data_IF_343859309378
#
_entry.id   IF_343859309378
#
_cell.length_a   1.000
_cell.length_b   1.000
_cell.length_c   1.000
_cell.angle_alpha   90.00
_cell.angle_beta   90.00
_cell.angle_gamma   90.00
#
_symmetry.space_group_name_H-M   'P 1'
#
loop_
_entity.id
_entity.type
_entity.pdbx_description
1 polymer ?
#
# COMPACT_ATOMS: atom_id res chain seq x y z
N UNK A 1 -0.16 -12.90 9.87
CA UNK A 1 0.55 -13.96 9.52
C UNK A 1 1.86 -13.39 9.11
N UNK A 2 2.49 -13.80 9.79
CA UNK A 2 4.28 -12.45 9.73
C UNK A 2 5.41 -13.51 9.91
N UNK A 3 5.03 -15.14 9.52
CA UNK A 3 6.13 -15.79 9.93
C UNK A 3 6.47 -17.20 8.74
N UNK A 4 6.86 -15.93 7.64
CA UNK A 4 7.39 -16.80 6.34
C UNK A 4 8.36 -16.39 6.30
N UNK A 5 9.13 -15.35 5.98
CA UNK A 5 10.63 -14.78 6.39
C UNK A 5 11.75 -15.26 7.10
N UNK A 6 12.05 -16.45 7.87
CA UNK A 6 12.75 -17.00 8.56
C UNK A 6 12.62 -18.04 7.28
N UNK A 7 12.45 -18.79 6.87
CA UNK A 7 12.63 -20.23 6.24
C UNK A 7 13.95 -20.00 5.59
N UNK A 8 14.19 -19.60 4.54
CA UNK A 8 15.35 -19.53 3.90
C UNK A 8 16.53 -19.25 4.59
N UNK A 9 16.78 -18.54 5.82
CA UNK A 9 17.85 -18.91 6.63
C UNK A 9 18.20 -19.82 7.46
N UNK A 10 17.16 -20.97 7.70
CA UNK A 10 17.12 -21.98 8.33
C UNK A 10 17.71 -22.91 7.34
N UNK A 11 17.56 -22.93 6.11
CA UNK A 11 17.66 -24.21 5.32
C UNK A 11 19.22 -23.83 4.68
N UNK A 12 19.82 -22.44 5.01
CA UNK A 12 21.50 -22.06 4.81
C UNK A 12 22.04 -22.41 6.38
N UNK A 13 21.78 -22.61 7.02
CA UNK A 13 22.08 -23.16 8.73
C UNK A 13 22.70 -24.35 8.35
N UNK A 14 21.53 -25.29 8.20
CA UNK A 14 21.37 -26.66 7.66
C UNK A 14 22.48 -27.14 6.95
N UNK A 15 22.79 -26.53 5.71
CA UNK A 15 23.60 -26.50 4.65
C UNK A 15 25.18 -26.72 5.44
N UNK A 16 25.82 -25.20 6.24
CA UNK A 16 26.55 -25.19 7.15
C UNK A 16 27.14 -25.61 7.91
N UNK A 17 26.41 -26.30 8.91
CA UNK A 17 26.62 -27.01 10.46
C UNK A 17 26.13 -28.24 9.78
N UNK A 18 26.96 -29.41 9.51
CA UNK A 18 26.15 -30.87 10.04
C UNK A 18 26.65 -30.76 11.40
N UNK A 19 25.85 -31.40 12.11
CA UNK A 19 26.22 -31.76 13.56
C UNK A 19 26.49 -33.14 13.40
N UNK A 20 27.76 -33.47 13.06
CA UNK A 20 28.53 -35.20 13.25
C UNK A 20 28.27 -35.07 14.82
N UNK A 21 28.16 -36.13 15.15
CA UNK A 21 27.96 -37.08 16.41
C UNK A 21 28.98 -37.21 17.56
N UNK A 22 29.79 -36.73 16.63
CA UNK A 22 31.32 -37.29 17.42
C UNK A 22 32.36 -35.99 17.63
N UNK A 23 32.39 -35.49 18.54
CA UNK A 23 32.93 -34.10 18.73
C UNK A 23 34.55 -33.70 18.59
N UNK A 24 35.00 -32.47 18.90
CA UNK A 24 35.90 -31.50 18.15
C UNK A 24 37.24 -32.62 17.89
N UNK A 25 37.85 -32.40 16.68
CA UNK A 25 39.62 -32.59 16.66
C UNK A 25 39.45 -32.52 15.45
N UNK A 26 41.16 -31.74 15.48
CA UNK A 26 41.97 -31.09 14.21
C UNK A 26 42.86 -32.15 14.03
N UNK A 27 42.82 -31.78 12.51
CA UNK A 27 43.98 -32.21 11.48
C UNK A 27 44.35 -33.74 11.46
N UNK A 28 44.47 -34.28 9.88
CA UNK A 28 45.33 -35.22 9.57
C UNK A 28 44.08 -36.59 9.44
N UNK A 29 44.58 -37.23 8.52
CA UNK A 29 45.31 -37.73 7.71
C UNK A 29 44.19 -38.70 6.30
N UNK A 30 43.80 -38.38 5.21
CA UNK A 30 43.21 -39.60 4.26
C UNK A 30 44.15 -39.11 2.49
N UNK A 31 44.21 -40.43 1.71
CA UNK A 31 45.53 -40.07 0.94
C UNK A 31 44.83 -39.39 -0.68
N UNK A 32 46.03 -39.17 -1.39
CA UNK A 32 45.72 -38.13 -2.76
C UNK A 32 45.41 -39.59 -3.71
N UNK A 33 44.16 -40.11 -4.14
CA UNK A 33 44.04 -40.99 -4.70
C UNK A 33 42.51 -41.11 -5.29
N UNK A 34 41.50 -40.21 -4.20
CA UNK A 34 40.06 -41.00 -4.94
C UNK A 34 39.45 -40.03 -4.68
N UNK A 35 39.27 -38.18 -4.77
CA UNK A 35 38.48 -37.83 -5.19
C UNK A 35 38.26 -37.96 -6.22
N UNK A 36 36.37 -38.54 -5.84
CA UNK A 36 35.33 -38.83 -7.02
C UNK A 36 34.77 -37.17 -6.92
N UNK A 37 35.03 -36.06 -6.34
CA UNK A 37 34.42 -34.43 -6.03
C UNK A 37 35.17 -33.98 -7.19
N UNK A 38 35.45 -33.55 -8.05
CA UNK A 38 35.86 -32.70 -8.48
C UNK A 38 35.26 -32.16 -9.63
N UNK A 39 34.56 -33.46 -10.42
CA UNK A 39 33.39 -33.37 -11.77
C UNK A 39 32.39 -33.10 -11.73
N UNK A 40 31.94 -32.64 -10.04
CA UNK A 40 30.32 -32.18 -9.94
C UNK A 40 30.51 -31.29 -9.10
N UNK A 41 31.77 -30.83 -8.44
CA UNK A 41 31.92 -29.61 -7.89
C UNK A 41 31.32 -28.28 -8.93
N UNK A 42 32.08 -28.09 -9.96
CA UNK A 42 32.05 -27.64 -11.68
C UNK A 42 30.71 -27.17 -11.45
N UNK A 43 29.82 -28.45 -11.81
CA UNK A 43 28.94 -28.18 -12.67
C UNK A 43 27.71 -28.01 -10.81
N UNK A 44 27.87 -28.17 -9.74
CA UNK A 44 26.87 -27.91 -9.06
C UNK A 44 27.19 -26.19 -8.29
N UNK A 45 28.66 -25.92 -8.25
CA UNK A 45 29.03 -24.33 -9.02
C UNK A 45 28.14 -23.27 -9.94
N UNK A 46 28.27 -24.23 -11.09
CA UNK A 46 27.79 -23.38 -11.96
C UNK A 46 26.21 -22.89 -12.21
N UNK A 47 25.60 -24.79 -11.49
CA UNK A 47 24.13 -24.93 -10.93
C UNK A 47 23.63 -23.48 -9.83
N UNK A 48 24.17 -23.28 -9.01
CA UNK A 48 23.80 -22.30 -8.27
C UNK A 48 24.22 -20.87 -8.33
N UNK A 49 25.12 -20.53 -9.36
CA UNK A 49 25.42 -19.46 -9.82
C UNK A 49 24.48 -19.23 -10.71
N UNK A 50 24.14 -20.15 -11.57
CA UNK A 50 22.35 -19.56 -12.33
C UNK A 50 21.56 -19.60 -11.24
N UNK A 51 21.24 -20.07 -10.36
CA UNK A 51 20.02 -20.05 -9.67
C UNK A 51 19.88 -18.47 -8.52
N UNK A 52 21.59 -18.15 -8.33
CA UNK A 52 21.29 -16.58 -7.86
C UNK A 52 21.08 -15.60 -9.06
N UNK A 53 21.96 -16.20 -10.21
CA UNK A 53 21.45 -15.05 -11.32
C UNK A 53 20.16 -14.76 -11.48
N UNK A 54 18.96 -16.14 -11.59
CA UNK A 54 17.64 -15.33 -11.35
C UNK A 54 17.06 -14.93 -10.75
N UNK A 55 17.57 -15.24 -9.53
CA UNK A 55 17.37 -15.06 -8.55
C UNK A 55 16.79 -13.44 -8.19
N UNK A 56 18.58 -13.16 -8.37
CA UNK A 56 18.75 -11.34 -8.73
C UNK A 56 17.65 -10.70 -9.83
N UNK A 57 17.98 -11.66 -10.94
CA UNK A 57 17.10 -11.10 -12.57
C UNK A 57 15.54 -11.19 -11.84
N UNK A 58 15.14 -11.91 -11.39
CA UNK A 58 13.80 -11.87 -11.03
C UNK A 58 13.36 -10.76 -9.78
N UNK A 59 14.49 -10.80 -9.02
CA UNK A 59 14.09 -9.18 -7.79
C UNK A 59 14.43 -7.74 -8.59
N UNK A 60 15.42 -7.88 -9.55
CA UNK A 60 15.37 -6.88 -10.31
C UNK A 60 14.30 -6.54 -11.28
N UNK A 61 14.06 -7.36 -11.91
CA UNK A 61 12.34 -6.89 -12.73
C UNK A 61 11.52 -6.81 -11.86
N UNK A 62 11.29 -6.99 -10.72
CA UNK A 62 10.54 -6.78 -9.70
C UNK A 62 10.56 -4.86 -9.14
N UNK A 63 11.84 -5.23 -9.10
CA UNK A 63 12.21 -3.75 -8.77
C UNK A 63 11.63 -2.81 -9.70
N UNK A 64 12.13 -3.16 -11.30
CA UNK A 64 11.70 -2.41 -12.31
C UNK A 64 10.39 -1.97 -12.56
N UNK A 65 9.47 -3.19 -12.31
CA UNK A 65 8.54 -2.87 -12.49
C UNK A 65 7.59 -1.65 -11.32
N UNK A 66 8.30 -1.89 -10.21
CA UNK A 66 7.36 -0.95 -8.81
C UNK A 66 7.94 0.28 -9.15
N UNK A 67 9.13 0.68 -9.66
CA UNK A 67 9.50 2.05 -10.09
C UNK A 67 8.64 2.62 -11.18
N UNK A 68 7.54 3.57 -10.74
CA UNK A 68 6.95 3.93 -12.00
C UNK A 68 7.48 4.75 -12.80
N UNK A 69 7.69 4.43 -14.17
CA UNK A 69 9.02 5.25 -14.98
C UNK A 69 8.60 6.58 -15.04
N UNK A 70 9.49 7.49 -14.91
CA UNK A 70 9.50 9.17 -14.74
C UNK A 70 9.48 9.73 -16.31
N UNK A 71 8.07 9.51 -17.12
CA UNK A 71 8.75 9.36 -18.06
C UNK A 71 6.85 9.12 -18.91
N UNK A 72 5.77 8.70 -18.45
CA UNK A 72 4.77 8.24 -19.03
C UNK A 72 3.64 9.35 -18.14
N UNK A 73 3.59 10.68 -17.49
CA UNK A 73 2.96 11.76 -17.04
C UNK A 73 1.93 12.10 -18.60
N UNK A 74 1.32 11.20 -19.37
CA UNK A 74 0.39 11.39 -20.12
C UNK A 74 -0.55 10.62 -19.52
N UNK A 75 -1.52 11.89 -18.34
CA UNK A 75 -2.87 11.17 -18.40
C UNK A 75 -3.24 9.88 -18.45
N UNK A 76 -3.28 8.57 -18.15
CA UNK A 76 -4.42 7.99 -17.33
C UNK A 76 -5.05 8.78 -16.41
N UNK A 77 -5.76 10.05 -17.05
CA UNK A 77 -6.91 10.31 -16.07
C UNK A 77 -7.64 9.32 -16.43
N UNK A 78 -7.76 8.05 -16.24
CA UNK A 78 -9.09 7.41 -15.34
C UNK A 78 -9.43 8.42 -14.96
N UNK A 79 -10.49 9.24 -15.60
CA UNK A 79 -11.58 10.66 -15.04
C UNK A 79 -12.49 9.27 -14.08
N UNK A 80 -11.50 9.79 -12.59
CA UNK A 80 -12.84 8.73 -11.47
C UNK A 80 -14.22 9.02 -12.23
N UNK A 81 -14.79 8.58 -12.97
CA UNK A 81 -16.48 9.15 -13.19
C UNK A 81 -17.08 9.52 -11.99
N UNK A 82 -16.86 11.03 -12.12
CA UNK A 82 -17.47 11.41 -10.44
C UNK A 82 -19.08 10.65 -10.83
N UNK A 83 -19.87 10.16 -10.10
CA UNK A 83 -21.34 9.51 -9.83
C UNK A 83 -22.10 11.18 -10.22
N UNK A 84 -22.67 11.25 -11.02
CA UNK A 84 -23.64 12.33 -11.61
C UNK A 84 -24.54 12.70 -10.08
N UNK A 85 -24.99 11.87 -10.01
CA UNK A 85 -25.68 11.55 -8.62
C UNK A 85 -25.04 11.50 -7.40
N UNK A 86 -24.16 12.48 -7.08
CA UNK A 86 -23.59 12.70 -5.65
C UNK A 86 -23.48 13.81 -5.20
N UNK A 87 -23.90 14.21 -3.61
CA UNK A 87 -23.81 15.18 -3.30
C UNK A 87 -23.04 15.54 -1.68
N UNK A 88 -22.09 16.42 -1.53
CA UNK A 88 -21.49 16.79 -0.25
C UNK A 88 -22.31 18.03 0.35
N UNK A 89 -22.51 17.52 1.69
CA UNK A 89 -23.36 18.86 2.46
C UNK A 89 -21.69 19.42 3.23
N UNK A 90 -21.45 20.92 2.97
CA UNK A 90 -20.70 21.46 3.92
C UNK A 90 -21.34 21.84 5.25
N UNK A 91 -19.95 22.08 6.34
CA UNK A 91 -20.76 22.47 7.85
C UNK A 91 -21.43 23.95 7.41
N UNK A 92 -22.42 24.54 7.75
CA UNK A 92 -23.33 25.67 7.91
C UNK A 92 -22.62 26.26 8.62
N UNK A 93 -23.04 27.88 8.16
CA UNK A 93 -22.78 28.66 8.89
C UNK A 93 -23.49 29.37 10.04
N UNK A 94 -23.16 29.43 11.47
CA UNK A 94 -24.02 30.03 12.27
C UNK A 94 -24.38 31.29 12.31
N UNK A 95 -25.24 31.81 11.87
CA UNK A 95 -26.29 32.94 11.65
C UNK A 95 -26.49 33.80 12.98
N UNK A 96 -26.09 33.04 14.04
CA UNK A 96 -26.71 33.33 15.18
C UNK A 96 -25.62 34.51 15.84
N UNK A 97 -25.78 35.16 17.07
CA UNK A 97 -25.21 35.90 17.42
C UNK A 97 -24.43 35.39 18.99
N UNK A 98 -25.26 34.23 19.05
CA UNK A 98 -25.03 33.50 20.50
C UNK A 98 -23.85 32.74 20.36
N UNK A 99 -22.16 33.13 20.57
CA UNK A 99 -20.66 32.14 20.96
C UNK A 99 -21.12 31.18 21.50
N UNK A 100 -21.52 29.93 20.78
CA UNK A 100 -21.17 28.63 21.32
C UNK A 100 -22.93 27.83 20.73
N UNK A 101 -23.71 27.93 20.30
CA UNK A 101 -24.64 27.44 19.04
C UNK A 101 -24.21 26.81 17.90
N UNK A 102 -23.11 26.10 17.67
CA UNK A 102 -22.96 25.81 16.67
C UNK A 102 -23.88 23.90 16.48
N UNK A 103 -23.99 23.49 17.70
CA UNK A 103 -25.09 22.82 17.86
C UNK A 103 -25.88 22.59 16.82
N UNK A 104 -26.91 23.98 16.80
CA UNK A 104 -27.88 23.96 15.39
C UNK A 104 -27.18 23.44 14.44
N UNK A 105 -26.69 24.29 13.65
CA UNK A 105 -25.78 24.20 12.29
C UNK A 105 -25.46 23.00 12.19
N UNK A 106 -25.04 22.08 13.26
CA UNK A 106 -24.30 20.42 13.08
C UNK A 106 -25.87 19.53 13.28
N UNK A 107 -26.62 19.74 13.99
CA UNK A 107 -27.77 18.84 14.17
C UNK A 107 -28.86 19.27 12.40
N UNK A 108 -28.58 20.32 12.16
CA UNK A 108 -29.42 20.91 10.78
C UNK A 108 -28.96 20.09 9.78
N UNK A 109 -27.40 20.43 9.60
CA UNK A 109 -26.74 19.22 8.91
C UNK A 109 -26.77 17.98 8.87
N UNK A 110 -26.75 17.12 10.27
CA UNK A 110 -26.96 15.75 10.12
C UNK A 110 -28.47 15.39 9.54
N UNK A 111 -29.15 16.53 10.13
CA UNK A 111 -30.39 16.16 9.51
C UNK A 111 -30.74 15.89 7.85
N UNK A 112 -29.99 16.70 7.38
CA UNK A 112 -30.12 16.65 5.57
C UNK A 112 -29.35 15.79 5.11
N UNK A 113 -27.98 15.47 6.00
CA UNK A 113 -27.22 14.38 5.19
C UNK A 113 -28.33 12.97 5.94
N UNK A 114 -28.91 12.68 7.25
CA UNK A 114 -29.33 11.95 7.26
C UNK A 114 -31.00 11.73 6.00
N UNK A 115 -31.21 12.78 5.32
CA UNK A 115 -32.25 12.79 4.61
C UNK A 115 -31.79 12.46 3.17
N UNK A 116 -30.81 13.06 2.91
CA UNK A 116 -30.45 12.80 1.51
C UNK A 116 -30.09 11.41 1.60
N UNK A 117 -29.16 10.32 2.72
CA UNK A 117 -29.16 9.15 2.52
C UNK A 117 -29.80 8.16 2.65
N UNK A 118 -31.22 8.68 2.59
CA UNK A 118 -32.39 7.57 2.06
C UNK A 118 -32.64 7.94 0.65
N UNK A 119 -31.99 8.74 -0.03
CA UNK A 119 -32.63 8.28 -2.12
C UNK A 119 -31.78 7.25 -2.14
N UNK A 120 -32.67 6.85 -3.13
CA UNK A 120 -32.00 5.78 -3.48
C UNK A 120 -31.04 6.38 -4.96
N UNK A 121 -30.11 5.58 -4.92
CA UNK A 121 -29.21 6.05 -6.07
C UNK A 121 -28.07 7.07 -6.17
N UNK A 122 -28.31 7.87 -5.00
CA UNK A 122 -27.73 8.93 -4.52
C UNK A 122 -26.32 8.59 -3.57
N UNK A 123 -25.25 9.07 -4.14
CA UNK A 123 -24.20 8.82 -3.36
C UNK A 123 -23.87 9.92 -2.39
N UNK A 124 -24.07 10.09 -1.56
CA UNK A 124 -24.03 11.17 0.42
C UNK A 124 -22.74 11.02 0.52
N UNK A 125 -21.66 12.03 0.87
CA UNK A 125 -20.18 11.97 1.50
C UNK A 125 -20.57 12.39 2.83
N UNK A 126 -20.01 11.72 3.87
CA UNK A 126 -19.59 11.66 5.19
C UNK A 126 -19.38 12.65 5.73
N UNK A 127 -19.89 13.15 6.93
CA UNK A 127 -19.93 14.33 7.55
C UNK A 127 -18.12 14.41 8.23
N UNK A 128 -17.54 13.38 8.43
CA UNK A 128 -16.25 13.64 8.52
C UNK A 128 -14.83 14.20 7.63
N UNK A 129 -15.77 13.90 6.39
CA UNK A 129 -14.90 13.99 5.13
C UNK A 129 -15.00 15.64 4.67
N UNK A 130 -15.98 16.07 5.36
CA UNK A 130 -16.05 17.55 4.93
C UNK A 130 -15.79 18.76 6.18
N UNK A 131 -15.35 17.83 7.25
CA UNK A 131 -15.43 18.83 8.36
C UNK A 131 -14.19 19.42 8.36
N UNK A 132 -12.89 19.21 7.55
CA UNK A 132 -12.08 19.77 7.02
C UNK A 132 -12.08 21.42 6.14
N UNK A 133 -13.39 21.42 5.89
CA UNK A 133 -13.96 22.59 5.34
C UNK A 133 -14.28 23.64 6.24
N UNK A 134 -14.06 24.43 6.39
CA UNK A 134 -14.09 25.66 7.83
C UNK A 134 -15.01 26.70 7.22
N UNK A 135 -15.82 26.66 7.64
CA UNK A 135 -17.12 28.08 7.36
C UNK A 135 -16.15 29.19 7.49
N UNK A 136 -16.69 30.18 6.61
CA UNK A 136 -15.81 31.68 6.39
C UNK A 136 -14.42 31.42 5.83
N UNK A 137 -13.73 30.31 5.24
CA UNK A 137 -12.69 30.80 4.47
C UNK A 137 -13.05 30.53 2.86
N UNK A 138 -12.25 31.43 2.24
CA UNK A 138 -12.67 31.60 1.12
C UNK A 138 -11.96 30.19 0.37
N UNK A 139 -13.16 29.53 -0.41
CA UNK A 139 -12.79 28.17 -0.35
C UNK A 139 -13.61 27.95 -2.11
N UNK A 140 -12.45 27.14 -2.84
CA UNK A 140 -12.99 27.03 -4.31
C UNK A 140 -14.28 25.73 -4.23
N UNK A 141 -15.67 25.67 -4.35
CA UNK A 141 -16.40 24.73 -4.27
C UNK A 141 -16.12 23.71 -5.36
N UNK A 142 -15.80 24.04 -6.29
CA UNK A 142 -15.61 23.37 -7.80
C UNK A 142 -14.22 22.05 -7.35
N UNK A 143 -13.53 23.24 -6.64
CA UNK A 143 -12.31 22.27 -6.32
C UNK A 143 -12.43 20.90 -4.98
N UNK A 144 -13.48 21.80 -4.07
CA UNK A 144 -13.79 21.02 -3.22
C UNK A 144 -14.69 19.23 -3.85
N UNK A 145 -15.55 19.47 -4.56
CA UNK A 145 -16.55 18.50 -5.42
C UNK A 145 -15.25 17.92 -5.91
N UNK A 146 -14.07 18.35 -6.32
CA UNK A 146 -13.05 17.53 -7.17
C UNK A 146 -12.52 16.60 -6.23
N UNK A 147 -12.24 16.74 -4.97
CA UNK A 147 -11.24 16.33 -3.96
C UNK A 147 -12.49 15.27 -3.55
N UNK A 148 -13.81 15.50 -3.18
CA UNK A 148 -14.29 14.99 -2.59
C UNK A 148 -15.07 13.80 -3.53
N UNK A 149 -14.69 13.94 -4.87
CA UNK A 149 -15.38 12.89 -6.13
C UNK A 149 -16.86 12.85 -5.99
N UNK A 150 -17.49 14.47 -6.01
CA UNK A 150 -19.46 14.61 -5.55
C UNK A 150 -18.97 15.31 -7.26
N UNK A 151 -20.40 15.79 -7.49
CA UNK A 151 -20.86 16.33 -8.77
C UNK A 151 -21.40 17.61 -8.37
N UNK A 152 -21.97 17.19 -6.97
CA UNK A 152 -22.93 18.58 -6.42
C UNK A 152 -22.49 18.82 -4.59
N UNK A 153 -22.64 20.16 -4.15
CA UNK A 153 -22.08 20.45 -2.83
C UNK A 153 -23.42 21.58 -2.39
N UNK A 154 -23.66 21.31 -1.50
CA UNK A 154 -24.40 21.89 -0.59
C UNK A 154 -23.85 22.91 0.45
N UNK A 155 -24.17 24.14 0.75
CA UNK A 155 -23.87 25.09 2.09
C UNK A 155 -24.52 26.29 2.38
#
# INVERSE_FOLDING_TARGET
>A
MLLVLGTPFVVFFAWAFEITPEGIKRTEEVPPGESITHRTGRKLMVAIAMIVAIALAIEAFHLARRTPLPGSAKSAQTESVVPEKSIAVLPFENLSDEKGSNYLADGVQDEVLTNLAHIADLKVISRTSVMQYKVGTPRNLREIGRQLGVAHILE
#
